data_IF_599910226875
#
_entry.id   IF_599910226875
#
_cell.length_a   1.000
_cell.length_b   1.000
_cell.length_c   1.000
_cell.angle_alpha   90.00
_cell.angle_beta   90.00
_cell.angle_gamma   90.00
#
_symmetry.space_group_name_H-M   'P 1'
#
loop_
_entity.id
_entity.type
_entity.pdbx_description
1 polymer ?
#
# COMPACT_ATOMS: atom_id res chain seq x y z
N UNK A 1 -15.95 -56.16 -7.38
CA UNK A 1 -16.61 -55.38 -7.15
C UNK A 1 -16.25 -54.17 -6.52
N UNK A 2 -14.55 -54.58 -6.30
CA UNK A 2 -13.43 -53.72 -5.88
C UNK A 2 -12.82 -52.76 -6.29
N UNK A 3 -12.83 -52.96 -8.00
CA UNK A 3 -11.59 -52.78 -8.99
C UNK A 3 -12.56 -51.55 -9.80
N UNK A 4 -13.80 -51.63 -9.55
CA UNK A 4 -14.57 -50.59 -10.61
C UNK A 4 -14.95 -49.23 -9.79
N UNK A 5 -14.70 -49.84 -8.06
CA UNK A 5 -14.77 -48.69 -7.38
C UNK A 5 -13.52 -47.89 -7.42
N UNK A 6 -12.32 -48.28 -7.34
CA UNK A 6 -11.43 -47.66 -7.09
C UNK A 6 -10.85 -46.58 -8.53
N UNK A 7 -11.35 -47.47 -10.00
CA UNK A 7 -11.21 -46.48 -10.85
C UNK A 7 -11.94 -45.14 -10.65
N UNK A 8 -13.36 -45.26 -10.44
CA UNK A 8 -14.10 -44.05 -10.44
C UNK A 8 -13.45 -42.79 -9.44
N UNK A 9 -13.04 -43.66 -8.53
CA UNK A 9 -12.79 -42.65 -7.18
C UNK A 9 -11.32 -41.58 -7.53
N UNK A 10 -10.45 -42.43 -8.62
CA UNK A 10 -9.59 -41.79 -8.97
C UNK A 10 -9.76 -40.96 -10.00
N UNK A 11 -11.22 -40.59 -10.80
CA UNK A 11 -11.38 -39.85 -11.96
C UNK A 11 -12.03 -38.59 -11.06
N UNK A 12 -12.83 -39.04 -10.03
CA UNK A 12 -14.03 -37.78 -9.25
C UNK A 12 -12.94 -36.88 -8.25
N UNK A 13 -11.57 -37.33 -7.61
CA UNK A 13 -10.88 -36.65 -7.12
C UNK A 13 -9.16 -36.35 -7.79
N UNK A 14 -9.48 -35.53 -8.76
CA UNK A 14 -7.99 -35.14 -9.62
C UNK A 14 -6.98 -35.53 -9.16
N UNK A 15 -5.89 -36.41 -9.04
CA UNK A 15 -4.95 -36.89 -7.74
C UNK A 15 -3.71 -35.98 -8.09
N UNK A 16 -3.21 -35.30 -7.53
CA UNK A 16 -1.90 -34.73 -7.50
C UNK A 16 -1.90 -33.74 -7.91
N UNK A 17 -2.36 -33.20 -9.04
CA UNK A 17 -1.33 -31.99 -9.90
C UNK A 17 -1.97 -31.19 -9.68
N UNK A 18 -2.99 -30.49 -8.88
CA UNK A 18 -3.49 -29.54 -8.61
C UNK A 18 -2.48 -28.40 -7.09
N UNK A 19 -1.80 -29.68 -6.62
CA UNK A 19 -1.19 -29.30 -5.16
C UNK A 19 0.18 -28.71 -5.62
N UNK A 20 0.67 -29.14 -7.23
CA UNK A 20 1.93 -28.48 -7.88
C UNK A 20 1.41 -27.07 -8.05
N UNK A 21 1.04 -27.49 -8.94
CA UNK A 21 0.49 -25.53 -9.81
C UNK A 21 0.71 -24.74 -8.24
N UNK A 22 -0.14 -25.16 -7.18
CA UNK A 22 0.15 -24.06 -6.03
C UNK A 22 1.08 -24.18 -5.20
N UNK A 23 2.08 -24.68 -5.51
CA UNK A 23 3.54 -24.48 -4.73
C UNK A 23 4.59 -23.93 -5.71
N UNK A 24 3.82 -23.46 -6.96
CA UNK A 24 4.65 -23.15 -8.58
C UNK A 24 4.55 -21.32 -8.04
N UNK A 25 3.30 -21.32 -7.56
CA UNK A 25 3.09 -19.84 -7.83
C UNK A 25 3.37 -19.74 -6.34
N UNK A 26 3.72 -19.69 -5.31
CA UNK A 26 4.88 -19.95 -4.25
C UNK A 26 6.11 -19.97 -4.37
N UNK A 27 6.70 -19.49 -5.26
CA UNK A 27 8.33 -19.13 -5.44
C UNK A 27 8.58 -18.45 -3.73
N UNK A 28 9.19 -19.21 -2.96
CA UNK A 28 9.77 -18.66 -1.74
C UNK A 28 11.06 -18.43 -2.68
N UNK A 29 10.83 -17.25 -2.81
CA UNK A 29 12.48 -16.57 -3.13
C UNK A 29 13.61 -17.26 -1.78
N UNK A 30 14.79 -17.69 -2.63
CA UNK A 30 15.86 -18.13 -2.18
C UNK A 30 15.78 -17.47 -0.67
N UNK A 31 16.58 -17.86 0.43
CA UNK A 31 16.50 -17.20 1.06
C UNK A 31 18.04 -15.93 1.30
N UNK A 32 18.76 -16.43 0.22
CA UNK A 32 19.46 -15.23 -0.34
C UNK A 32 19.28 -14.31 -1.33
N UNK A 33 18.09 -14.01 -2.16
CA UNK A 33 17.56 -13.53 -2.47
C UNK A 33 16.45 -12.50 -1.64
N UNK A 34 15.96 -13.35 -0.63
CA UNK A 34 15.04 -12.42 0.21
C UNK A 34 15.96 -11.97 0.99
N UNK A 35 16.83 -12.35 1.82
CA UNK A 35 17.92 -11.19 2.46
C UNK A 35 18.30 -10.27 0.95
N UNK A 36 18.96 -10.12 -0.01
CA UNK A 36 18.53 -9.28 -1.03
C UNK A 36 18.00 -8.03 -0.99
N UNK A 37 16.54 -8.65 -1.33
CA UNK A 37 15.60 -7.89 -1.01
C UNK A 37 15.32 -6.90 0.07
N UNK A 38 15.54 -7.95 1.35
CA UNK A 38 15.93 -7.35 2.47
C UNK A 38 16.85 -5.80 2.90
N UNK A 39 18.05 -6.07 2.13
CA UNK A 39 19.17 -4.99 2.33
C UNK A 39 18.75 -4.16 1.21
N UNK A 40 18.00 -4.28 -0.26
CA UNK A 40 17.73 -3.41 -0.96
C UNK A 40 17.08 -2.56 -0.10
N UNK A 41 15.64 -2.88 0.67
CA UNK A 41 14.28 -2.30 0.73
C UNK A 41 15.18 -1.68 2.04
N UNK A 42 16.41 -1.93 2.83
CA UNK A 42 17.13 -1.27 4.16
C UNK A 42 17.75 -0.08 3.37
N UNK A 43 18.37 -0.03 2.43
CA UNK A 43 19.09 0.60 1.45
C UNK A 43 17.89 2.31 1.57
N UNK A 44 18.18 3.36 2.32
CA UNK A 44 17.52 4.54 2.22
C UNK A 44 18.35 5.47 1.72
N UNK A 45 19.14 5.33 0.76
CA UNK A 45 20.06 6.04 0.58
C UNK A 45 19.41 7.23 -0.89
N UNK A 46 19.61 8.73 -0.54
CA UNK A 46 18.40 9.86 -1.66
C UNK A 46 17.27 10.20 -1.06
N UNK A 47 16.86 9.61 0.15
CA UNK A 47 15.83 9.66 0.57
C UNK A 47 15.97 11.44 1.74
N UNK A 48 15.72 12.04 1.16
CA UNK A 48 15.39 13.34 2.10
C UNK A 48 15.35 13.06 3.40
N UNK A 49 15.66 13.50 4.76
CA UNK A 49 15.16 13.47 6.12
C UNK A 49 14.57 14.99 6.51
N UNK A 50 14.39 16.05 5.74
CA UNK A 50 13.70 16.94 6.18
C UNK A 50 12.35 16.84 5.44
N UNK A 51 12.43 16.02 4.06
CA UNK A 51 10.96 15.83 3.40
C UNK A 51 10.01 14.86 4.52
N UNK A 52 10.75 13.74 4.81
CA UNK A 52 10.17 12.61 5.87
C UNK A 52 9.57 13.73 6.62
N UNK A 53 10.37 14.22 7.73
CA UNK A 53 9.61 14.86 8.52
C UNK A 53 8.77 15.89 8.59
N UNK A 54 9.14 16.80 7.48
CA UNK A 54 7.99 17.68 6.91
C UNK A 54 6.44 16.94 6.49
N UNK A 55 6.89 16.21 5.60
CA UNK A 55 5.38 15.22 5.35
C UNK A 55 4.85 14.25 6.56
N UNK A 56 5.54 14.17 7.87
CA UNK A 56 5.30 13.69 8.90
C UNK A 56 4.36 14.39 9.71
N UNK A 57 5.09 16.37 10.17
CA UNK A 57 4.11 17.25 10.41
C UNK A 57 2.53 17.51 9.46
N UNK A 58 3.19 17.31 8.27
CA UNK A 58 1.70 17.71 7.58
C UNK A 58 0.59 16.39 7.82
N UNK A 59 0.95 15.26 7.79
CA UNK A 59 -0.38 13.96 8.16
C UNK A 59 -0.53 14.35 9.17
N UNK A 60 0.37 14.72 10.23
CA UNK A 60 -0.50 15.04 12.23
C UNK A 60 -0.82 16.20 12.18
N UNK A 61 -1.10 17.32 11.18
CA UNK A 61 -1.57 18.41 10.81
C UNK A 61 -3.20 18.05 10.66
N UNK A 62 -3.49 16.65 9.64
CA UNK A 62 -4.74 16.40 9.05
C UNK A 62 -4.86 15.73 9.89
N UNK A 63 -4.51 14.72 10.65
CA UNK A 63 -5.15 13.68 11.61
C UNK A 63 -5.67 14.47 12.72
N UNK A 64 -5.00 15.68 13.19
CA UNK A 64 -5.91 17.00 13.80
C UNK A 64 -6.68 17.30 13.75
N UNK A 65 -6.88 18.09 12.36
CA UNK A 65 -8.39 18.74 11.88
C UNK A 65 -9.05 17.43 11.42
N UNK A 66 -9.09 16.73 11.37
CA UNK A 66 -9.89 15.60 11.40
C UNK A 66 -11.01 15.25 12.75
N UNK A 67 -9.41 15.24 13.37
CA UNK A 67 -10.29 14.72 15.37
C UNK A 67 -10.81 16.19 15.75
N UNK A 68 -10.70 17.44 15.35
CA UNK A 68 -11.28 18.62 15.62
C UNK A 68 -12.35 18.77 14.64
N UNK A 69 -13.16 18.23 13.19
CA UNK A 69 -13.83 17.92 12.48
C UNK A 69 -15.02 17.16 13.19
N UNK A 70 -14.22 15.91 13.64
CA UNK A 70 -15.21 14.92 14.08
C UNK A 70 -15.94 15.25 15.82
N UNK A 71 -14.88 15.57 16.29
CA UNK A 71 -15.70 17.06 17.68
C UNK A 71 -16.83 17.81 17.40
N UNK A 72 -16.50 18.60 16.15
CA UNK A 72 -17.07 19.69 15.90
C UNK A 72 -18.65 19.03 15.56
N UNK A 73 -18.41 17.67 14.59
CA UNK A 73 -19.59 17.04 14.25
C UNK A 73 -20.48 16.87 15.08
N UNK A 74 -19.78 16.00 16.47
CA UNK A 74 -20.77 15.42 17.82
C UNK A 74 -21.23 16.76 18.14
N UNK A 75 -20.86 17.80 18.21
CA UNK A 75 -21.17 19.21 18.86
C UNK A 75 -22.86 19.33 18.07
N UNK A 76 -22.67 19.20 16.46
CA UNK A 76 -23.72 19.76 15.69
C UNK A 76 -24.61 18.82 15.86
N UNK A 77 -24.52 17.28 16.11
CA UNK A 77 -25.67 16.35 16.05
C UNK A 77 -26.17 16.45 17.32
N UNK A 78 -25.90 16.69 18.41
CA UNK A 78 -26.16 17.27 19.84
C UNK A 78 -27.28 18.27 20.01
N UNK A 79 -26.72 19.53 19.01
CA UNK A 79 -27.68 20.43 19.12
C UNK A 79 -28.52 20.82 17.90
N UNK A 80 -28.59 19.74 16.86
CA UNK A 80 -30.10 19.26 16.41
C UNK A 80 -30.02 18.44 16.40
N UNK A 81 -31.05 17.78 17.27
CA UNK A 81 -31.68 16.56 17.43
C UNK A 81 -32.71 16.94 16.47
N UNK A 82 -33.05 15.33 15.79
CA UNK A 82 -34.21 15.61 14.40
C UNK A 82 -35.32 14.42 14.71
N UNK A 83 -36.49 15.01 15.43
CA UNK A 83 -37.39 14.06 15.86
C UNK A 83 -38.13 14.38 14.72
N UNK A 84 -38.53 13.53 13.96
CA UNK A 84 -39.28 12.93 12.66
C UNK A 84 -40.09 12.17 13.82
N UNK A 85 -41.31 11.57 13.14
CA UNK A 85 -42.69 11.14 13.48
C UNK A 85 -42.54 10.06 12.32
N UNK A 86 -41.59 10.00 11.25
CA UNK A 86 -41.13 9.00 10.09
C UNK A 86 -40.52 8.10 10.81
N UNK A 87 -41.05 6.83 11.46
CA UNK A 87 -39.75 5.95 11.55
C UNK A 87 -38.33 5.12 10.74
N UNK A 88 -38.59 5.05 9.66
CA UNK A 88 -38.06 5.35 8.64
C UNK A 88 -36.41 6.52 8.90
N UNK A 89 -36.95 7.48 8.68
CA UNK A 89 -35.85 8.92 8.69
C UNK A 89 -35.09 8.60 9.65
N UNK A 90 -35.74 8.45 10.92
CA UNK A 90 -35.17 8.35 12.08
C UNK A 90 -34.31 7.52 12.40
N UNK A 91 -34.28 6.05 12.25
CA UNK A 91 -33.12 5.09 11.74
C UNK A 91 -32.42 5.77 11.06
N UNK A 92 -32.79 6.34 9.50
CA UNK A 92 -31.99 6.42 8.69
C UNK A 92 -30.43 7.61 9.41
N UNK A 93 -30.99 8.35 9.71
CA UNK A 93 -30.22 9.35 10.12
C UNK A 93 -29.42 9.15 11.61
N UNK A 94 -29.88 8.41 11.93
CA UNK A 94 -28.81 8.10 13.26
C UNK A 94 -27.81 7.02 12.78
N UNK A 95 -28.17 6.01 11.72
CA UNK A 95 -26.67 5.10 11.35
C UNK A 95 -25.94 6.06 10.10
N UNK A 96 -26.70 7.20 9.18
CA UNK A 96 -25.96 8.71 8.91
C UNK A 96 -24.98 8.98 9.99
N UNK A 97 -25.21 9.84 11.51
CA UNK A 97 -24.50 9.92 12.19
C UNK A 97 -23.58 9.13 12.67
N UNK A 98 -23.89 7.98 12.98
CA UNK A 98 -22.90 7.18 13.02
C UNK A 98 -22.12 6.47 12.11
N UNK A 99 -22.05 7.19 11.01
CA UNK A 99 -21.61 6.64 9.73
C UNK A 99 -20.18 7.43 9.29
N UNK A 100 -20.76 9.05 9.73
CA UNK A 100 -19.94 9.96 9.46
C UNK A 100 -18.85 10.22 10.30
N UNK A 101 -19.30 9.49 11.67
CA UNK A 101 -18.49 10.03 13.22
C UNK A 101 -17.48 8.96 12.63
N UNK A 102 -17.89 7.73 12.54
CA UNK A 102 -17.12 6.20 11.93
C UNK A 102 -15.88 6.60 11.32
N UNK A 103 -16.35 7.03 10.26
CA UNK A 103 -15.56 7.46 9.22
C UNK A 103 -14.05 8.83 9.20
N UNK A 104 -14.73 9.62 9.77
CA UNK A 104 -14.24 10.97 10.76
C UNK A 104 -12.89 10.49 11.15
N UNK A 105 -13.30 9.24 12.56
CA UNK A 105 -12.59 9.23 13.59
C UNK A 105 -11.76 7.83 12.80
N UNK A 106 -11.49 7.02 12.25
CA UNK A 106 -11.05 6.41 11.13
C UNK A 106 -10.11 6.81 10.50
N UNK A 107 -10.33 7.90 9.54
CA UNK A 107 -9.44 8.63 9.06
C UNK A 107 -8.42 9.32 9.88
N UNK A 108 -8.87 9.99 10.75
CA UNK A 108 -8.22 10.75 11.93
C UNK A 108 -6.90 9.71 12.44
N UNK A 109 -7.64 8.71 12.84
CA UNK A 109 -6.60 7.40 13.39
C UNK A 109 -5.64 6.83 11.93
N UNK A 110 -5.92 6.69 11.02
CA UNK A 110 -4.91 6.36 9.69
C UNK A 110 -3.97 7.50 9.35
N UNK A 111 -4.41 8.84 9.55
CA UNK A 111 -3.43 9.83 9.26
C UNK A 111 -2.46 10.12 10.52
N UNK A 112 -3.05 9.86 11.69
CA UNK A 112 -2.10 9.86 13.02
C UNK A 112 -0.91 8.23 12.78
N UNK A 113 -1.50 7.33 12.48
CA UNK A 113 -0.06 6.29 12.18
C UNK A 113 0.45 6.50 11.94
N UNK A 114 -0.12 7.02 10.12
CA UNK A 114 0.99 6.97 9.10
C UNK A 114 1.99 8.27 9.42
N UNK A 115 1.66 9.22 9.85
CA UNK A 115 2.25 10.46 10.39
C UNK A 115 3.61 9.53 11.50
N UNK A 116 3.06 8.79 12.28
CA UNK A 116 4.29 8.37 12.86
C UNK A 116 4.97 7.53 11.79
N UNK A 117 4.50 6.78 11.41
CA UNK A 117 5.81 5.59 10.24
C UNK A 117 6.20 6.60 9.81
N UNK A 118 5.96 7.39 9.01
CA UNK A 118 7.08 8.37 8.33
C UNK A 118 7.53 9.20 9.30
N UNK A 119 7.41 9.79 10.14
CA UNK A 119 8.19 10.44 11.27
C UNK A 119 9.57 9.35 11.95
N UNK A 120 9.01 8.35 12.01
CA UNK A 120 9.64 7.25 12.24
C UNK A 120 11.26 6.89 11.18
N UNK A 121 10.52 6.58 10.28
CA UNK A 121 10.99 6.32 9.27
C UNK A 121 11.99 8.05 8.56
N UNK A 122 11.93 9.03 8.91
CA UNK A 122 13.08 10.00 8.93
C UNK A 122 13.26 10.61 9.84
N UNK A 123 13.33 9.80 11.43
CA UNK A 123 14.21 9.85 12.11
C UNK A 123 15.27 8.73 11.66
N UNK A 124 15.10 7.43 11.75
CA UNK A 124 16.17 6.52 11.09
C UNK A 124 17.22 7.20 9.75
N UNK A 125 16.42 7.78 8.98
CA UNK A 125 17.37 8.16 7.87
C UNK A 125 18.09 9.33 8.20
N UNK A 126 17.74 10.27 9.18
CA UNK A 126 18.76 11.41 9.83
C UNK A 126 19.30 10.70 10.65
N UNK A 127 19.28 9.61 11.45
CA UNK A 127 20.44 9.25 11.80
C UNK A 127 21.25 8.39 11.24
N UNK A 128 20.66 7.47 10.00
CA UNK A 128 21.97 7.08 9.51
C UNK A 128 22.90 8.35 8.33
N UNK A 129 22.44 9.59 7.80
CA UNK A 129 22.74 10.59 7.20
C UNK A 129 23.83 11.11 8.56
N UNK A 130 23.68 11.50 9.89
CA UNK A 130 24.52 11.88 10.76
C UNK A 130 25.62 11.16 10.98
N UNK A 131 25.34 9.87 10.74
CA UNK A 131 26.33 8.60 11.16
C UNK A 131 27.42 8.12 9.87
N UNK A 132 27.31 9.21 8.37
CA UNK A 132 28.15 8.76 7.42
C UNK A 132 27.56 7.78 6.94
N UNK A 133 26.37 6.82 7.38
CA UNK A 133 26.47 5.52 6.32
C UNK A 133 25.58 5.67 4.85
N UNK A 134 24.81 6.87 5.05
CA UNK A 134 24.02 7.10 4.39
C UNK A 134 23.73 8.88 3.84
N UNK A 135 24.26 8.22 2.39
CA UNK A 135 24.65 9.48 1.16
C UNK A 135 23.12 10.26 1.18
N UNK A 136 23.04 12.02 1.29
CA UNK A 136 21.67 12.51 1.28
C UNK A 136 21.16 13.17 -0.15
N UNK A 137 22.69 12.85 -0.91
CA UNK A 137 22.30 13.55 -2.31
C UNK A 137 21.40 12.82 -3.09
N UNK A 138 20.54 12.75 -3.52
CA UNK A 138 19.31 12.06 -4.53
C UNK A 138 20.34 11.53 -5.65
N UNK A 139 20.02 10.18 -5.53
CA UNK A 139 20.47 9.46 -6.61
C UNK A 139 19.90 9.69 -7.61
N UNK A 140 20.76 10.00 -8.92
CA UNK A 140 20.50 11.04 -10.23
C UNK A 140 19.86 9.29 -10.87
N UNK A 141 18.83 8.94 -10.91
CA UNK A 141 18.48 7.35 -11.24
C UNK A 141 19.18 7.64 -13.01
N UNK A 142 20.24 6.92 -13.40
CA UNK A 142 21.24 6.85 -14.81
C UNK A 142 20.30 6.47 -15.20
N UNK A 143 20.10 7.36 -16.72
CA UNK A 143 19.08 6.90 -17.45
C UNK A 143 19.43 5.57 -18.18
N UNK A 144 20.33 4.83 -17.93
CA UNK A 144 20.71 3.37 -18.30
C UNK A 144 19.45 2.19 -17.56
N UNK A 145 18.45 2.85 -16.21
CA UNK A 145 16.94 2.17 -16.25
C UNK A 145 16.44 2.44 -17.35
N UNK A 146 16.31 3.38 -17.87
CA UNK A 146 14.90 3.71 -19.22
C UNK A 146 15.41 1.75 -19.79
N UNK A 147 14.20 0.68 -19.11
CA UNK A 147 14.27 -0.14 -20.04
C UNK A 147 13.83 0.60 -21.42
N UNK A 148 14.10 0.39 -22.59
CA UNK A 148 13.66 0.45 -23.58
C UNK A 148 12.98 -0.59 -23.64
N UNK A 149 11.18 -0.66 -23.63
CA UNK A 149 10.53 -1.71 -24.11
C UNK A 149 10.52 -1.27 -25.36
N UNK A 150 11.07 -2.93 -26.40
CA UNK A 150 11.11 -2.41 -27.85
C UNK A 150 9.48 -2.11 -28.17
N UNK A 151 9.22 -1.25 -29.34
CA UNK A 151 7.86 -1.01 -29.49
C UNK A 151 7.72 -2.13 -30.19
N UNK A 152 5.89 -2.79 -29.37
CA UNK A 152 5.84 -4.31 -30.00
C UNK A 152 5.30 -4.35 -30.90
N UNK A 153 4.84 -2.95 -31.29
CA UNK A 153 4.58 -2.51 -32.91
C UNK A 153 5.92 -2.73 -33.78
N UNK A 154 6.92 -2.31 -33.82
CA UNK A 154 7.94 -2.59 -34.21
C UNK A 154 8.84 -3.59 -34.36
N UNK A 155 8.27 -4.47 -33.08
CA UNK A 155 8.69 -6.13 -33.13
C UNK A 155 7.61 -6.92 -34.19
N UNK A 156 6.21 -6.37 -34.19
CA UNK A 156 5.17 -7.47 -35.33
C UNK A 156 5.23 -6.77 -36.95
N UNK A 157 5.76 -5.61 -37.16
CA UNK A 157 5.80 -5.43 -38.47
C UNK A 157 7.22 -5.61 -39.54
N UNK A 158 8.10 -5.61 -38.18
CA UNK A 158 9.43 -6.38 -38.66
C UNK A 158 10.65 -5.01 -39.07
N UNK A 159 10.11 -4.14 -38.87
CA UNK A 159 10.83 -2.76 -39.19
C UNK A 159 11.62 -1.80 -37.92
N UNK A 160 12.99 -2.65 -38.26
CA UNK A 160 13.49 -1.90 -37.28
C UNK A 160 13.67 -0.42 -36.98
N UNK A 161 13.41 0.32 -36.36
CA UNK A 161 13.70 1.92 -36.28
C UNK A 161 15.00 1.98 -35.65
N UNK A 162 16.02 2.04 -37.00
CA UNK A 162 17.71 2.54 -36.63
C UNK A 162 17.50 4.61 -36.58
N UNK A 163 17.04 4.47 -35.22
CA UNK A 163 17.18 5.70 -34.84
C UNK A 163 17.58 6.21 -33.23
N UNK A 164 18.78 5.90 -32.82
CA UNK A 164 19.22 6.72 -31.18
C UNK A 164 20.72 6.09 -31.60
N UNK A 165 21.67 6.75 -32.16
CA UNK A 165 23.37 7.72 -31.75
C UNK A 165 23.43 8.73 -32.35
N UNK A 166 23.29 9.69 -31.04
CA UNK A 166 24.16 11.14 -31.17
C UNK A 166 23.88 11.66 -29.16
#
# INVERSE_FOLDING_TARGET
>A
MTEIQASVDKEKYGSGKTREYFKEFRSQKSEEERQRSIEEARDLNGVNPLVCIGGAAFAWACAGALWFFTTYLGALFVSHPLETDVYFIQRLTQVFRNMVMGLSSLASGFFGVVGIGIFLLGVRVGYGVMTGELDPTPIKKSKSDEIVLPDVWALMTGQTNRRGKR
#
